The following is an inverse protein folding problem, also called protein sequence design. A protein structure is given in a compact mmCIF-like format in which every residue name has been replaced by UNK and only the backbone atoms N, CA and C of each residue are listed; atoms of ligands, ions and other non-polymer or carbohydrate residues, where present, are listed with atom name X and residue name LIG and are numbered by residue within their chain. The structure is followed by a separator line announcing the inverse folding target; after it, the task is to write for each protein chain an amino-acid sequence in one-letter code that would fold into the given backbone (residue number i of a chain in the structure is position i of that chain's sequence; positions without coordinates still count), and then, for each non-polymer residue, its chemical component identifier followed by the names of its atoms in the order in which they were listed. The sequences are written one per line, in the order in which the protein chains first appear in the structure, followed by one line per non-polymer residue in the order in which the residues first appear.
data_IF_870990656034
#
_entry.id   IF_870990656034
#
_cell.length_a   1.000
_cell.length_b   1.000
_cell.length_c   1.000
_cell.angle_alpha   90.00
_cell.angle_beta   90.00
_cell.angle_gamma   90.00
#
_symmetry.space_group_name_H-M   'P 1'
#
loop_
_entity.id
_entity.type
_entity.pdbx_description
1 polymer ?
#
# COMPACT_ATOMS: atom_id res chain seq x y z
N UNK A 1 28.44 49.75 17.96
CA UNK A 1 28.82 48.39 16.57
C UNK A 1 29.69 48.91 15.50
N UNK A 2 30.81 47.94 15.67
CA UNK A 2 31.59 48.24 13.76
C UNK A 2 30.97 47.83 13.10
N UNK A 3 30.51 48.57 11.74
CA UNK A 3 29.88 47.69 10.61
C UNK A 3 30.14 45.85 10.42
N UNK A 4 31.26 45.71 11.02
CA UNK A 4 31.76 43.90 10.33
C UNK A 4 30.75 43.31 11.81
N UNK A 5 30.62 43.42 12.91
CA UNK A 5 29.83 42.78 13.83
C UNK A 5 28.79 42.86 13.68
N UNK A 6 27.78 43.81 13.32
CA UNK A 6 26.38 43.46 12.42
C UNK A 6 26.29 42.80 11.50
N UNK A 7 27.65 42.48 10.29
CA UNK A 7 27.74 41.62 9.44
C UNK A 7 27.57 40.66 9.27
N UNK A 8 28.73 40.20 10.82
CA UNK A 8 28.77 39.16 11.52
C UNK A 8 27.24 37.89 11.95
N UNK A 9 26.46 39.22 13.08
CA UNK A 9 25.34 38.84 13.30
C UNK A 9 24.53 38.44 12.67
N UNK A 10 24.58 39.16 11.87
CA UNK A 10 23.56 38.90 10.35
C UNK A 10 23.84 37.49 9.68
N UNK A 11 24.84 37.29 9.33
CA UNK A 11 25.32 35.90 8.93
C UNK A 11 25.05 35.21 9.71
N UNK A 12 25.17 35.32 11.26
CA UNK A 12 24.91 33.90 12.08
C UNK A 12 23.51 33.91 12.39
N UNK A 13 22.48 34.97 12.26
CA UNK A 13 20.96 35.04 12.08
C UNK A 13 20.93 33.78 10.98
N UNK A 14 21.15 33.96 9.88
CA UNK A 14 20.93 33.55 8.65
C UNK A 14 21.81 32.25 8.44
N UNK A 15 22.39 31.69 9.26
CA UNK A 15 22.67 30.47 8.99
C UNK A 15 22.08 29.37 10.32
N UNK A 16 21.11 30.24 11.06
CA UNK A 16 20.27 29.76 12.09
C UNK A 16 18.84 29.40 11.24
N UNK A 17 18.57 30.53 10.25
CA UNK A 17 17.10 30.47 9.88
C UNK A 17 17.17 29.79 8.68
N UNK A 18 18.24 29.55 7.85
CA UNK A 18 18.58 28.12 6.99
C UNK A 18 19.42 26.93 8.13
N UNK A 19 18.45 26.26 8.43
CA UNK A 19 18.98 24.67 8.55
C UNK A 19 18.74 23.70 7.04
N UNK A 20 20.01 23.37 7.15
CA UNK A 20 20.65 23.24 5.96
C UNK A 20 20.13 21.54 6.05
N UNK A 21 18.71 21.27 5.64
CA UNK A 21 18.11 19.96 5.68
C UNK A 21 18.41 19.17 5.02
N UNK A 22 19.58 18.09 5.77
CA UNK A 22 19.60 16.88 5.48
C UNK A 22 19.24 16.07 4.19
N UNK A 23 19.64 16.46 3.51
CA UNK A 23 18.72 15.20 2.38
C UNK A 23 18.95 13.97 2.58
N UNK A 24 18.51 13.09 3.60
CA UNK A 24 18.84 11.66 3.39
C UNK A 24 18.45 10.63 2.05
N UNK A 25 18.86 9.96 2.57
CA UNK A 25 18.74 8.62 0.87
C UNK A 25 17.97 8.09 1.41
N UNK A 26 16.58 7.33 0.17
CA UNK A 26 15.58 6.35 0.50
C UNK A 26 15.54 5.40 -0.25
N UNK A 27 15.82 4.24 0.13
CA UNK A 27 15.38 2.83 -0.55
C UNK A 27 14.10 2.43 -0.05
N UNK A 28 13.41 1.93 -1.10
CA UNK A 28 12.16 1.89 -1.30
C UNK A 28 11.64 0.40 -2.20
N UNK A 29 10.80 -0.14 -1.38
CA UNK A 29 10.40 -1.65 -1.56
C UNK A 29 9.12 -1.82 -1.78
N UNK A 30 8.43 -1.37 -2.79
CA UNK A 30 7.11 -1.38 -3.41
C UNK A 30 6.55 -2.49 -3.97
N UNK A 31 5.10 -2.94 -3.57
CA UNK A 31 3.78 -3.71 -4.24
C UNK A 31 3.61 -2.77 -5.32
N UNK A 32 2.76 -4.05 -6.26
CA UNK A 32 2.23 -3.87 -7.90
C UNK A 32 1.07 -2.98 -7.09
N UNK A 33 0.34 -2.33 -8.41
CA UNK A 33 -1.32 -1.37 -8.60
C UNK A 33 -1.13 -0.49 -7.49
N UNK A 34 -2.31 -0.98 -6.90
CA UNK A 34 -2.39 -0.04 -5.58
C UNK A 34 -1.85 0.21 -4.68
N UNK A 35 -0.98 -0.48 -4.53
CA UNK A 35 -0.08 -0.42 -3.70
C UNK A 35 1.33 0.61 -3.80
N UNK A 36 1.93 0.75 -5.17
CA UNK A 36 2.29 1.75 -5.78
C UNK A 36 2.03 2.46 -5.76
N UNK A 37 1.28 3.03 -6.22
CA UNK A 37 0.21 4.05 -6.66
C UNK A 37 -0.14 4.83 -5.00
N UNK A 38 -0.15 4.11 -3.62
CA UNK A 38 -0.08 5.17 -2.70
C UNK A 38 1.11 5.60 -2.40
N UNK A 39 2.01 4.19 -2.26
CA UNK A 39 3.83 4.89 -1.76
C UNK A 39 4.18 5.76 -2.76
N UNK A 40 4.04 5.89 -3.97
CA UNK A 40 4.29 6.88 -4.97
C UNK A 40 4.10 8.90 -4.78
N UNK A 41 2.81 8.72 -3.90
CA UNK A 41 2.31 10.13 -3.09
C UNK A 41 3.53 10.39 -2.14
N UNK A 42 3.70 9.40 -1.69
CA UNK A 42 5.02 9.37 -0.22
C UNK A 42 6.30 9.49 -1.46
N UNK A 43 6.75 9.49 -2.06
CA UNK A 43 7.80 9.38 -2.53
C UNK A 43 7.70 10.57 -3.21
N UNK A 44 7.28 11.57 -3.69
CA UNK A 44 6.76 12.51 -4.86
C UNK A 44 7.29 13.23 -3.71
N UNK A 45 6.30 13.67 -2.16
CA UNK A 45 6.64 14.29 -1.65
C UNK A 45 8.31 14.34 -1.01
N UNK A 46 8.77 13.42 -0.34
CA UNK A 46 10.16 13.10 -0.30
C UNK A 46 10.55 13.50 -1.44
N UNK A 47 11.24 13.46 -2.45
CA UNK A 47 11.49 13.87 -3.33
C UNK A 47 11.37 15.65 -3.86
N UNK A 48 10.19 16.19 -3.29
CA UNK A 48 9.96 17.84 -2.83
C UNK A 48 10.65 18.00 -1.95
N UNK A 49 11.14 17.52 -0.71
CA UNK A 49 11.92 18.17 0.40
C UNK A 49 13.56 17.66 -0.52
N UNK A 50 13.61 17.07 -0.69
CA UNK A 50 14.90 17.01 -1.32
C UNK A 50 15.71 16.07 -1.22
N UNK A 51 15.22 14.76 -0.68
CA UNK A 51 15.18 13.50 -0.70
C UNK A 51 15.88 12.67 -2.02
N UNK A 52 17.16 11.57 -1.83
CA UNK A 52 17.64 10.97 -2.72
C UNK A 52 16.65 9.71 -2.68
N UNK A 53 15.63 9.26 -3.54
CA UNK A 53 14.76 7.88 -3.26
C UNK A 53 15.48 7.07 -4.63
N UNK A 54 15.51 5.95 -4.34
CA UNK A 54 15.94 4.90 -5.28
C UNK A 54 14.91 3.65 -5.04
N UNK A 55 14.06 3.37 -6.12
CA UNK A 55 12.87 2.12 -5.71
C UNK A 55 13.76 0.97 -6.51
N UNK A 56 13.88 -0.11 -5.75
CA UNK A 56 14.54 -0.92 -5.86
C UNK A 56 13.10 -2.26 -6.71
N UNK A 57 13.72 -2.71 -7.58
CA UNK A 57 12.16 -3.71 -8.26
C UNK A 57 13.20 -4.56 -9.43
N UNK A 58 12.27 -6.01 -9.23
CA UNK A 58 12.84 -6.85 -9.83
C UNK A 58 12.71 -6.23 -11.50
N UNK A 59 13.07 -7.05 -12.36
CA UNK A 59 12.77 -6.73 -14.03
C UNK A 59 11.46 -7.21 -14.11
N UNK A 60 10.58 -8.25 -13.69
CA UNK A 60 9.07 -8.05 -13.79
C UNK A 60 8.32 -7.44 -13.27
N UNK A 61 8.62 -6.29 -12.37
CA UNK A 61 7.79 -5.46 -11.52
C UNK A 61 7.30 -4.37 -12.92
N UNK A 62 5.63 -4.76 -12.31
CA UNK A 62 4.66 -3.87 -12.95
C UNK A 62 3.87 -2.55 -12.80
N UNK A 63 5.12 -1.79 -12.26
CA UNK A 63 4.75 0.03 -12.14
C UNK A 63 4.13 0.64 -12.94
N UNK A 64 2.79 1.07 -12.89
CA UNK A 64 2.15 2.35 -12.81
C UNK A 64 2.72 3.64 -13.32
N UNK A 65 2.82 4.05 -14.59
CA UNK A 65 3.62 5.75 -14.79
C UNK A 65 4.91 5.60 -14.17
N UNK A 66 5.97 5.44 -14.51
CA UNK A 66 6.95 5.22 -14.20
C UNK A 66 7.95 5.97 -14.29
N UNK A 67 7.27 6.67 -15.58
CA UNK A 67 8.16 7.65 -16.17
C UNK A 67 7.67 8.89 -15.79
N UNK A 68 6.96 9.29 -15.21
CA UNK A 68 5.64 10.52 -14.58
C UNK A 68 7.03 10.97 -13.56
N UNK A 69 8.00 10.72 -13.51
CA UNK A 69 9.33 10.73 -11.88
C UNK A 69 10.46 11.23 -12.84
N UNK A 70 10.93 11.82 -13.14
CA UNK A 70 12.19 11.79 -13.59
C UNK A 70 13.52 11.87 -12.60
N UNK A 71 12.74 12.43 -11.31
CA UNK A 71 13.67 12.38 -10.02
C UNK A 71 13.90 11.22 -9.50
N UNK A 72 12.62 9.96 -9.55
CA UNK A 72 13.15 9.08 -9.15
C UNK A 72 13.97 8.08 -9.61
N UNK A 73 14.84 7.36 -8.72
CA UNK A 73 16.39 6.31 -9.22
C UNK A 73 15.44 4.84 -9.05
N UNK A 74 15.42 4.41 -10.04
CA UNK A 74 15.21 2.76 -10.50
C UNK A 74 16.27 1.56 -10.08
N UNK A 75 16.77 0.96 -9.26
CA UNK A 75 17.70 0.20 -9.26
C UNK A 75 16.67 -1.48 -9.71
N UNK A 76 17.18 -2.10 -10.69
CA UNK A 76 16.26 -2.78 -11.06
C UNK A 76 17.64 -4.11 -11.31
N UNK A 77 17.00 -5.19 -10.40
CA UNK A 77 17.63 -6.78 -10.53
C UNK A 77 17.18 -7.84 -11.47
N UNK A 78 17.54 -8.37 -12.12
CA UNK A 78 16.97 -9.78 -12.85
C UNK A 78 15.85 -10.22 -11.85
N UNK A 79 14.87 -10.71 -12.23
CA UNK A 79 14.00 -12.08 -11.97
C UNK A 79 14.10 -13.19 -12.70
N UNK A 80 13.80 -14.38 -12.38
CA UNK A 80 13.57 -15.67 -13.57
C UNK A 80 12.09 -15.40 -13.91
N UNK A 81 11.12 -14.83 -13.49
CA UNK A 81 9.89 -14.36 -13.97
C UNK A 81 10.16 -13.63 -15.08
N UNK A 82 9.05 -13.48 -16.39
CA UNK A 82 8.80 -12.17 -17.50
C UNK A 82 7.86 -11.12 -16.61
N UNK A 83 8.34 -10.07 -16.75
CA UNK A 83 7.14 -9.33 -16.72
C UNK A 83 5.36 -9.75 -17.03
N UNK A 84 5.29 -10.21 -18.22
CA UNK A 84 4.67 -10.78 -19.03
C UNK A 84 3.21 -11.82 -18.26
N UNK A 85 4.60 -13.04 -17.59
CA UNK A 85 4.19 -14.05 -17.00
C UNK A 85 3.95 -13.63 -15.56
N UNK A 86 4.36 -12.81 -15.08
CA UNK A 86 3.94 -11.87 -13.81
C UNK A 86 2.74 -11.35 -13.99
N UNK A 87 2.09 -10.50 -14.84
CA UNK A 87 1.25 -9.78 -14.85
C UNK A 87 -0.34 -10.96 -15.45
N UNK A 88 0.36 -11.91 -16.04
CA UNK A 88 -1.12 -13.17 -16.79
C UNK A 88 -0.97 -13.50 -14.99
N UNK A 89 -0.29 -14.10 -14.16
CA UNK A 89 -0.36 -14.21 -13.03
C UNK A 89 -1.26 -13.81 -12.03
N UNK A 90 -0.96 -12.55 -12.15
CA UNK A 90 -1.80 -11.36 -11.02
C UNK A 90 -2.90 -11.55 -11.44
N UNK A 91 -3.42 -11.35 -12.79
CA UNK A 91 -4.73 -11.77 -13.44
C UNK A 91 -5.19 -12.66 -13.23
N UNK A 92 -5.06 -14.08 -13.14
CA UNK A 92 -5.25 -15.37 -12.77
C UNK A 92 -5.74 -15.62 -11.30
N UNK A 93 -5.03 -14.56 -10.29
CA UNK A 93 -5.54 -14.79 -9.08
C UNK A 93 -6.66 -13.97 -8.88
N UNK A 94 -6.39 -12.58 -9.48
CA UNK A 94 -7.51 -11.79 -9.23
C UNK A 94 -9.16 -12.13 -10.32
N UNK A 95 -8.98 -13.27 -10.90
CA UNK A 95 -9.83 -14.02 -11.48
C UNK A 95 -10.42 -14.72 -10.41
N UNK A 96 -9.22 -15.88 -9.62
CA UNK A 96 -9.75 -16.88 -8.95
C UNK A 96 -10.46 -16.17 -7.42
N UNK A 97 -9.99 -14.95 -7.07
CA UNK A 97 -10.39 -14.51 -5.84
C UNK A 97 -11.88 -14.08 -5.99
N UNK A 98 -12.51 -13.24 -7.37
CA UNK A 98 -13.76 -12.63 -7.66
C UNK A 98 -14.53 -14.13 -7.71
N UNK A 99 -14.08 -15.01 -8.45
CA UNK A 99 -14.92 -16.43 -8.60
C UNK A 99 -15.45 -16.99 -7.03
N UNK A 100 -13.94 -16.85 -6.54
CA UNK A 100 -14.08 -17.42 -4.79
C UNK A 100 -15.13 -17.04 -4.06
N UNK A 101 -15.39 -15.41 -4.42
CA UNK A 101 -16.09 -14.45 -3.41
C UNK A 101 -17.57 -15.14 -3.83
N UNK A 102 -18.45 -15.91 -4.69
CA UNK A 102 -19.17 -16.47 -5.23
C UNK A 102 -19.20 -17.85 -4.27
N UNK A 103 -18.35 -18.44 -3.97
CA UNK A 103 -19.07 -20.15 -3.32
C UNK A 103 -18.89 -19.77 -1.89
N UNK A 104 -19.31 -21.39 -1.43
CA UNK A 104 -19.52 -20.87 0.21
C UNK A 104 -18.58 -20.58 1.50
N UNK A 105 -18.50 -20.45 2.17
CA UNK A 105 -17.45 -19.34 3.45
C UNK A 105 -16.14 -20.27 3.40
N UNK A 106 -16.41 -21.80 3.36
CA UNK A 106 -14.96 -22.85 3.17
C UNK A 106 -14.55 -22.60 2.26
N UNK A 107 -15.21 -22.86 1.34
CA UNK A 107 -14.59 -22.57 -0.28
C UNK A 107 -14.08 -21.56 -0.87
N UNK A 108 -14.83 -20.47 -0.29
CA UNK A 108 -13.68 -18.74 -0.24
C UNK A 108 -12.66 -19.15 0.61
N UNK A 109 -12.86 -19.35 1.41
CA UNK A 109 -11.80 -19.37 2.80
C UNK A 109 -10.36 -20.01 2.09
N UNK A 110 -10.89 -21.64 2.04
CA UNK A 110 -9.36 -21.99 1.76
C UNK A 110 -8.68 -21.85 0.37
N UNK A 111 -9.56 -21.27 -0.92
CA UNK A 111 -9.15 -20.88 -1.67
C UNK A 111 -8.40 -19.37 -2.03
N UNK A 112 -9.04 -18.81 -1.17
CA UNK A 112 -8.23 -17.65 -0.77
C UNK A 112 -7.05 -17.73 -0.23
N UNK A 113 -6.87 -18.70 0.76
CA UNK A 113 -5.37 -18.90 1.52
C UNK A 113 -4.36 -19.58 0.93
N UNK A 114 -4.80 -20.50 -0.66
CA UNK A 114 -4.26 -21.00 -1.82
C UNK A 114 -3.65 -19.80 -2.60
N UNK A 115 -4.39 -18.36 -2.90
CA UNK A 115 -4.01 -17.83 -3.49
C UNK A 115 -2.73 -16.90 -3.11
N UNK A 116 -3.05 -16.34 -1.44
CA UNK A 116 -1.58 -15.85 -1.09
C UNK A 116 -0.51 -16.76 -0.54
N UNK A 117 -0.74 -18.31 -0.68
CA UNK A 117 0.18 -19.08 -1.01
C UNK A 117 1.22 -18.68 -1.72
N UNK A 118 0.22 -18.96 -3.16
CA UNK A 118 0.89 -19.00 -4.86
C UNK A 118 1.58 -17.60 -4.71
N UNK A 119 1.06 -16.50 -4.32
CA UNK A 119 1.52 -14.68 -4.34
C UNK A 119 3.23 -15.17 -3.46
N UNK A 120 3.27 -15.14 -2.37
CA UNK A 120 3.96 -15.54 -0.86
C UNK A 120 5.32 -16.33 -1.97
N UNK A 121 4.73 -17.36 -2.12
CA UNK A 121 5.97 -18.21 -2.72
C UNK A 121 6.83 -17.37 -4.18
N UNK A 122 5.81 -16.77 -5.44
CA UNK A 122 6.71 -16.10 -6.14
C UNK A 122 7.27 -15.10 -5.19
N UNK A 123 7.12 -14.24 -4.76
CA UNK A 123 7.98 -13.37 -3.62
C UNK A 123 9.02 -13.82 -2.99
N UNK A 124 9.12 -14.92 -2.21
CA UNK A 124 10.03 -15.92 -2.02
C UNK A 124 11.32 -16.06 -2.85
N UNK A 125 10.89 -16.43 -3.88
CA UNK A 125 11.77 -16.87 -5.14
C UNK A 125 12.38 -15.51 -5.69
N UNK A 126 11.72 -14.90 -5.86
CA UNK A 126 12.13 -13.08 -6.18
C UNK A 126 13.11 -12.64 -5.31
N UNK A 127 12.57 -12.79 -3.68
CA UNK A 127 13.94 -12.29 -2.36
C UNK A 127 15.12 -13.30 -2.49
N UNK A 128 15.13 -14.10 -2.94
CA UNK A 128 15.85 -14.44 -2.67
C UNK A 128 17.02 -14.63 -4.13
N UNK A 129 16.33 -14.52 -5.07
CA UNK A 129 17.36 -13.78 -6.08
C UNK A 129 17.86 -12.49 -5.71
N UNK A 130 17.37 -11.25 -5.02
CA UNK A 130 17.59 -9.94 -4.60
C UNK A 130 18.91 -10.40 -3.63
N UNK A 131 18.55 -11.11 -2.63
CA UNK A 131 19.58 -11.23 -1.15
C UNK A 131 21.24 -12.05 -1.80
N UNK A 132 20.73 -13.11 -3.24
CA UNK A 132 21.59 -13.99 -3.49
C UNK A 132 22.78 -12.79 -4.59
N UNK A 133 22.20 -11.98 -4.99
CA UNK A 133 22.90 -11.11 -5.94
C UNK A 133 24.06 -10.41 -5.49
N UNK A 134 25.15 -10.82 -5.50
CA UNK A 134 26.50 -10.39 -4.70
C UNK A 134 26.12 -9.02 -5.83
N UNK A 135 26.32 -8.69 -6.97
CA UNK A 135 26.26 -7.41 -7.18
C UNK A 135 25.76 -5.98 -6.71
N UNK A 136 24.19 -6.38 -6.53
CA UNK A 136 23.29 -5.35 -6.21
C UNK A 136 23.31 -5.35 -4.77
N UNK A 137 24.02 -6.38 -4.08
CA UNK A 137 24.05 -5.90 -2.52
C UNK A 137 25.30 -5.33 -2.33
N UNK A 138 26.43 -5.76 -2.97
CA UNK A 138 27.57 -4.71 -3.21
C UNK A 138 26.80 -3.39 -3.13
N UNK A 139 26.28 -2.71 -4.17
CA UNK A 139 25.90 -1.56 -4.70
C UNK A 139 24.95 -1.02 -3.56
N UNK A 140 23.80 -1.87 -2.72
CA UNK A 140 23.06 -1.09 -1.72
C UNK A 140 24.07 -0.91 -0.72
N UNK A 141 24.68 -1.49 -0.33
CA UNK A 141 25.24 -1.38 0.70
C UNK A 141 26.56 0.15 0.62
N UNK A 142 26.95 -0.15 -0.71
CA UNK A 142 27.63 1.32 -1.07
C UNK A 142 27.06 2.38 -1.23
N UNK A 143 25.71 2.34 -1.21
CA UNK A 143 24.57 3.52 -2.04
C UNK A 143 24.82 4.12 -0.53
N UNK A 144 24.69 3.63 1.02
CA UNK A 144 24.39 4.25 2.31
C UNK A 144 23.25 4.77 2.41
N UNK A 145 22.43 4.18 1.77
CA UNK A 145 21.12 4.45 2.42
C UNK A 145 20.87 5.07 3.70
N UNK A 146 19.87 5.71 4.29
CA UNK A 146 19.48 6.17 5.73
C UNK A 146 18.52 5.58 6.23
N UNK A 147 17.51 5.00 4.90
CA UNK A 147 15.66 4.62 5.72
C UNK A 147 15.83 3.89 4.31
N UNK A 148 15.00 2.80 4.55
CA UNK A 148 13.99 1.76 3.87
C UNK A 148 12.75 1.89 4.07
N UNK A 149 11.97 2.63 3.04
CA UNK A 149 10.46 2.53 3.17
C UNK A 149 9.48 1.75 2.14
N UNK A 150 9.09 0.27 3.49
CA UNK A 150 8.90 -0.96 1.99
C UNK A 150 7.30 -0.93 2.60
N UNK A 151 6.37 -1.47 1.52
CA UNK A 151 5.21 -2.07 1.65
C UNK A 151 5.28 -3.36 2.39
N UNK A 152 4.45 -3.47 3.53
CA UNK A 152 4.84 -4.88 4.63
C UNK A 152 3.99 -5.86 4.12
N UNK A 153 3.51 -6.02 2.78
CA UNK A 153 2.68 -7.20 2.48
C UNK A 153 3.33 -7.68 1.74
N UNK A 154 4.86 -7.00 1.43
CA UNK A 154 5.62 -8.27 0.21
C UNK A 154 7.01 -8.53 1.32
N UNK A 155 7.23 -9.35 2.06
CA UNK A 155 8.16 -9.92 2.74
C UNK A 155 9.76 -10.24 1.88
N UNK A 156 10.76 -9.21 2.35
CA UNK A 156 11.82 -8.88 2.07
C UNK A 156 12.38 -7.79 2.15
N UNK A 157 11.84 -7.02 2.97
CA UNK A 157 12.10 -5.46 2.70
C UNK A 157 13.21 -5.72 4.45
N UNK A 158 12.45 -6.33 5.33
CA UNK A 158 12.78 -6.21 6.39
C UNK A 158 14.31 -6.97 6.61
N UNK A 159 14.50 -8.18 5.67
CA UNK A 159 15.57 -9.21 5.43
C UNK A 159 16.67 -8.26 4.82
N UNK A 160 16.71 -7.31 4.02
CA UNK A 160 17.21 -6.52 3.28
C UNK A 160 17.83 -5.29 4.12
N UNK A 161 16.73 -4.91 5.07
CA UNK A 161 16.99 -3.61 5.78
C UNK A 161 18.13 -4.10 7.16
N UNK A 162 17.69 -5.30 7.52
CA UNK A 162 18.64 -6.24 9.05
C UNK A 162 20.31 -6.41 8.17
N UNK A 163 19.98 -7.02 6.47
CA UNK A 163 21.46 -7.15 5.75
C UNK A 163 22.23 -6.08 5.86
N UNK A 164 21.66 -4.64 5.37
CA UNK A 164 22.15 -3.54 5.15
C UNK A 164 22.58 -2.77 6.67
N UNK A 165 21.95 -3.41 7.57
CA UNK A 165 21.67 -2.36 9.10
C UNK A 165 20.87 -0.72 8.74
N UNK A 166 20.04 -0.91 8.23
CA UNK A 166 18.92 0.40 7.60
C UNK A 166 17.96 0.46 8.67
N UNK A 167 17.34 1.47 9.35
CA UNK A 167 16.10 1.38 10.17
C UNK A 167 14.74 1.28 8.58
N UNK A 168 13.92 1.14 9.25
CA UNK A 168 12.70 0.31 8.60
C UNK A 168 11.46 0.90 9.02
N UNK A 169 10.54 1.53 7.59
CA UNK A 169 9.63 1.98 7.72
C UNK A 169 8.49 1.65 7.15
N UNK A 170 8.12 0.77 7.81
CA UNK A 170 6.45 0.00 6.98
C UNK A 170 5.07 1.34 5.80
N UNK A 171 4.75 0.92 5.21
CA UNK A 171 3.42 1.36 5.01
C UNK A 171 2.27 -0.35 4.49
N UNK A 172 1.12 0.41 5.13
CA UNK A 172 0.68 -0.80 5.69
C UNK A 172 -0.86 -0.57 5.54
N UNK A 173 -1.80 -0.75 4.93
CA UNK A 173 -3.47 -0.94 4.87
C UNK A 173 -4.07 -1.37 5.71
N UNK A 174 -3.75 -2.91 5.41
CA UNK A 174 -4.47 -4.18 6.22
C UNK A 174 -3.72 -5.05 5.74
N UNK A 175 -3.60 -5.80 7.02
CA UNK A 175 -3.04 -7.44 6.60
C UNK A 175 -4.38 -8.64 7.06
N UNK A 176 -4.89 -9.51 6.29
CA UNK A 176 -5.75 -10.55 7.01
C UNK A 176 -5.69 -10.73 8.27
N UNK A 177 -7.04 -10.56 9.14
CA UNK A 177 -6.99 -10.98 10.58
C UNK A 177 -5.97 -9.82 11.04
N UNK A 178 -5.56 -9.14 10.59
CA UNK A 178 -4.36 -8.18 11.18
C UNK A 178 -2.99 -8.82 11.57
N UNK A 179 -2.81 -9.87 10.75
CA UNK A 179 -2.00 -10.63 11.44
C UNK A 179 -0.08 -9.80 11.64
N UNK A 180 -0.38 -8.85 10.16
CA UNK A 180 1.27 -8.24 10.19
C UNK A 180 1.16 -7.31 11.74
N UNK A 181 0.14 -6.68 11.87
CA UNK A 181 -0.07 -5.55 12.32
C UNK A 181 0.03 -6.35 14.27
N UNK A 182 -0.19 -7.01 14.28
CA UNK A 182 -0.05 -7.98 15.50
C UNK A 182 0.56 -8.61 15.61
N UNK A 183 1.14 -9.32 14.92
CA UNK A 183 2.62 -10.61 15.18
C UNK A 183 3.80 -9.46 14.45
N UNK A 184 3.82 -8.63 13.67
CA UNK A 184 5.17 -7.93 13.67
C UNK A 184 4.86 -6.61 14.42
N UNK A 185 4.32 -6.35 14.00
CA UNK A 185 4.17 -4.88 15.04
C UNK A 185 3.62 -4.61 16.34
N UNK A 186 3.54 -6.15 16.92
CA UNK A 186 2.73 -5.85 18.28
C UNK A 186 1.61 -5.12 18.68
N UNK A 187 0.97 -4.80 17.49
CA UNK A 187 -0.80 -3.76 17.94
C UNK A 187 -1.72 -4.50 18.72
N UNK A 188 -1.63 -4.10 19.86
CA UNK A 188 -2.89 -5.16 20.50
C UNK A 188 -4.44 -4.89 19.76
N UNK A 189 -4.85 -5.66 19.86
CA UNK A 189 -5.90 -5.95 19.15
C UNK A 189 -7.17 -6.84 19.54
N UNK A 190 -7.70 -6.79 20.52
CA UNK A 190 -8.69 -7.30 21.86
C UNK A 190 -9.95 -8.18 21.18
N UNK A 191 -10.32 -9.05 21.02
CA UNK A 191 -11.59 -9.54 19.83
C UNK A 191 -12.30 -9.31 20.75
N UNK A 192 -12.71 -9.26 22.15
CA UNK A 192 -13.72 -8.66 22.93
C UNK A 192 -14.58 -7.56 22.10
N UNK A 193 -13.55 -6.21 21.74
CA UNK A 193 -14.57 -5.00 21.18
C UNK A 193 -13.95 -4.54 19.85
N UNK A 194 -12.45 -5.19 19.44
CA UNK A 194 -11.74 -5.09 18.10
C UNK A 194 -12.80 -6.40 17.36
N UNK A 195 -13.78 -5.49 15.98
CA UNK A 195 -14.08 -6.68 14.82
C UNK A 195 -12.37 -6.76 13.95
N UNK A 196 -12.30 -8.21 14.10
CA UNK A 196 -11.49 -8.85 12.93
C UNK A 196 -11.86 -7.89 11.43
N UNK A 197 -10.43 -7.53 11.04
CA UNK A 197 -10.74 -7.40 9.45
C UNK A 197 -11.61 -8.37 8.37
N UNK A 198 -12.55 -7.65 7.25
CA UNK A 198 -13.09 -8.70 7.07
C UNK A 198 -14.01 -9.59 7.16
N UNK A 199 -14.46 -9.49 8.78
CA UNK A 199 -15.47 -10.24 9.56
C UNK A 199 -16.79 -9.37 8.94
N UNK A 200 -16.90 -8.45 8.63
CA UNK A 200 -18.55 -7.52 8.99
C UNK A 200 -18.47 -7.42 9.67
N UNK A 201 -17.93 -7.64 10.47
CA UNK A 201 -18.72 -6.75 12.39
C UNK A 201 -18.72 -5.31 12.23
N UNK A 202 -19.29 -5.42 13.47
CA UNK A 202 -19.14 -3.37 13.88
C UNK A 202 -18.40 -3.07 15.15
N UNK A 203 -18.11 -2.36 15.77
CA UNK A 203 -17.70 -1.63 16.78
C UNK A 203 -18.55 -1.74 18.07
N UNK A 204 -19.72 -2.13 17.82
CA UNK A 204 -20.97 -2.48 18.73
C UNK A 204 -21.37 -3.83 18.58
N UNK A 205 -20.68 -5.33 19.21
CA UNK A 205 -21.10 -6.18 18.65
C UNK A 205 -21.57 -6.82 20.02
N UNK A 206 -22.61 -7.51 19.97
CA UNK A 206 -23.69 -8.43 21.12
C UNK A 206 -22.84 -9.50 21.39
N UNK A 207 -23.21 -10.22 22.43
CA UNK A 207 -22.43 -11.72 22.86
C UNK A 207 -22.19 -12.48 22.09
N UNK A 208 -23.15 -12.77 21.16
CA UNK A 208 -23.14 -13.75 19.70
C UNK A 208 -22.02 -12.90 18.93
N UNK A 209 -22.49 -12.21 18.71
CA UNK A 209 -20.94 -11.49 17.81
C UNK A 209 -19.65 -11.93 18.27
N UNK A 210 -19.49 -11.08 19.35
CA UNK A 210 -17.88 -11.17 20.36
C UNK A 210 -17.67 -12.78 20.35
N UNK A 211 -18.56 -13.51 20.75
CA UNK A 211 -18.20 -14.95 20.64
C UNK A 211 -17.83 -15.30 18.64
N UNK A 212 -18.51 -14.99 17.76
CA UNK A 212 -17.92 -15.00 16.45
C UNK A 212 -16.85 -14.41 16.03
N UNK A 213 -16.79 -13.15 16.81
CA UNK A 213 -15.24 -12.66 16.42
C UNK A 213 -14.06 -13.16 17.20
N UNK A 214 -14.77 -13.75 18.37
CA UNK A 214 -13.04 -14.91 18.64
C UNK A 214 -12.80 -15.58 17.67
N UNK A 215 -13.82 -16.48 16.87
CA UNK A 215 -13.16 -17.59 16.36
C UNK A 215 -13.14 -17.19 14.83
N UNK A 216 -13.77 -15.74 14.36
CA UNK A 216 -12.26 -15.35 13.44
C UNK A 216 -10.96 -15.07 13.93
N UNK A 217 -10.68 -15.08 15.17
CA UNK A 217 -9.75 -14.44 15.41
C UNK A 217 -8.92 -15.74 15.90
N UNK A 218 -9.56 -17.00 16.17
CA UNK A 218 -8.72 -18.30 16.31
C UNK A 218 -8.27 -18.77 14.63
N UNK A 219 -9.27 -18.68 13.69
CA UNK A 219 -9.34 -18.65 12.06
C UNK A 219 -8.17 -18.01 11.85
N UNK A 220 -7.75 -17.07 11.74
CA UNK A 220 -6.72 -16.57 11.23
C UNK A 220 -5.44 -16.12 12.18
N UNK A 221 -5.37 -16.43 13.38
CA UNK A 221 -4.63 -16.90 14.19
C UNK A 221 -3.62 -18.24 13.88
N UNK A 222 -4.66 -19.30 13.69
CA UNK A 222 -3.90 -20.34 13.63
C UNK A 222 -4.22 -21.17 12.32
N UNK A 223 -5.39 -21.16 11.32
CA UNK A 223 -5.47 -21.58 10.27
C UNK A 223 -5.25 -21.21 8.81
N UNK A 224 -5.42 -19.76 9.23
CA UNK A 224 -5.49 -18.86 8.07
C UNK A 224 -3.73 -18.46 8.25
N UNK A 225 -2.95 -19.27 8.17
CA UNK A 225 -1.24 -18.44 8.41
C UNK A 225 -0.80 -17.98 6.98
N UNK A 226 -0.77 -16.62 6.96
CA UNK A 226 -0.23 -15.76 6.06
C UNK A 226 1.41 -16.33 5.43
N UNK A 227 1.95 -16.43 6.22
CA UNK A 227 3.35 -17.12 5.56
C UNK A 227 3.79 -18.32 6.16
N UNK A 228 4.16 -18.91 5.15
CA UNK A 228 4.98 -20.93 5.41
C UNK A 228 6.15 -20.54 6.24
N UNK A 229 6.28 -21.48 7.25
CA UNK A 229 7.68 -21.77 7.68
C UNK A 229 8.78 -22.17 6.54
N UNK A 230 8.77 -21.86 5.68
CA UNK A 230 9.66 -21.47 4.66
C UNK A 230 10.25 -19.94 4.71
N UNK A 231 9.59 -19.42 5.11
CA UNK A 231 9.94 -17.78 5.07
C UNK A 231 10.80 -17.96 6.69
N UNK A 232 10.41 -18.23 7.66
CA UNK A 232 11.26 -18.53 8.74
C UNK A 232 12.91 -19.25 8.93
N UNK A 233 12.65 -20.29 7.83
CA UNK A 233 13.48 -20.94 7.18
C UNK A 233 15.00 -20.11 6.40
N UNK A 234 14.06 -19.41 5.52
CA UNK A 234 15.22 -18.67 4.54
C UNK A 234 15.56 -17.68 5.32
N UNK A 235 15.60 -16.80 6.47
CA UNK A 235 15.50 -15.58 7.06
C UNK A 235 16.77 -15.94 7.98
N UNK A 236 16.46 -17.13 8.83
CA UNK A 236 17.59 -17.92 9.46
C UNK A 236 18.95 -17.85 8.54
N UNK A 237 18.71 -18.45 7.27
CA UNK A 237 19.62 -19.22 6.31
C UNK A 237 20.59 -17.73 5.59
N UNK A 238 19.48 -16.76 5.61
CA UNK A 238 20.05 -15.59 4.73
C UNK A 238 20.77 -14.84 5.55
N UNK A 239 20.33 -14.69 6.87
CA UNK A 239 21.39 -14.00 8.11
C UNK A 239 22.28 -15.04 8.88
N UNK A 240 22.05 -16.00 8.66
CA UNK A 240 23.11 -16.52 9.37
C UNK A 240 23.06 -17.18 11.11
N UNK A 241 21.48 -16.66 11.45
CA UNK A 241 21.01 -16.68 13.02
C UNK A 241 19.90 -17.03 13.35
N UNK A 242 19.73 -18.22 14.24
CA UNK A 242 18.05 -17.83 14.24
C UNK A 242 17.02 -16.44 14.51
N UNK A 243 16.33 -16.45 12.93
CA UNK A 243 15.15 -15.60 13.46
C UNK A 243 13.80 -16.14 12.81
N UNK A 244 12.74 -14.99 12.98
CA UNK A 244 11.87 -15.45 12.04
C UNK A 244 11.54 -14.32 11.76
N UNK A 245 10.38 -14.13 10.36
CA UNK A 245 9.74 -13.28 9.63
C UNK A 245 9.19 -12.22 10.63
N UNK A 246 8.47 -12.32 11.71
CA UNK A 246 7.28 -11.67 12.29
C UNK A 246 8.92 -10.94 13.29
N UNK A 247 9.60 -11.45 14.05
CA UNK A 247 11.18 -11.10 14.97
C UNK A 247 11.61 -9.94 14.11
N UNK A 248 11.75 -10.19 12.68
CA UNK A 248 12.09 -9.67 11.82
C UNK A 248 11.66 -8.08 12.01
N UNK A 249 10.42 -8.36 11.21
CA UNK A 249 9.20 -6.90 10.87
C UNK A 249 9.07 -6.25 12.16
N UNK A 250 9.16 -7.04 13.35
CA UNK A 250 8.80 -6.32 14.79
C UNK A 250 10.24 -5.28 15.38
N UNK A 251 11.19 -5.07 14.23
CA UNK A 251 12.27 -4.26 14.37
C UNK A 251 11.99 -3.02 13.21
N UNK A 252 11.09 -2.75 12.77
CA UNK A 252 10.67 -1.16 12.15
C UNK A 252 10.69 -0.99 13.10
N UNK A 253 10.78 0.81 12.67
CA UNK A 253 10.96 1.64 13.63
C UNK A 253 9.40 2.41 13.83
N UNK A 254 8.72 2.40 12.65
CA UNK A 254 7.71 3.18 12.09
C UNK A 254 7.26 2.45 11.27
N UNK A 255 5.74 2.57 11.49
CA UNK A 255 3.96 1.50 10.55
C UNK A 255 3.76 2.67 10.20
N UNK A 256 3.43 3.55 9.16
CA UNK A 256 2.16 4.03 8.09
C UNK A 256 0.95 3.62 7.61
N UNK A 257 0.16 3.75 8.74
CA UNK A 257 -1.29 3.02 8.51
C UNK A 257 -1.62 3.95 7.68
N UNK A 258 -1.98 3.40 6.17
CA UNK A 258 -3.02 3.92 5.37
C UNK A 258 -4.06 3.79 5.39
N UNK A 259 -4.61 4.74 6.79
CA UNK A 259 -5.95 4.55 7.16
C UNK A 259 -6.18 6.06 8.17
N UNK A 260 -7.19 6.50 8.64
CA UNK A 260 -7.12 7.45 8.79
C UNK A 260 -7.54 6.96 10.91
N UNK A 261 -7.16 7.29 12.03
CA UNK A 261 -7.27 6.51 13.29
C UNK A 261 -9.13 6.73 13.50
N UNK A 262 -9.70 7.91 12.95
CA UNK A 262 -11.16 7.96 13.02
C UNK A 262 -12.19 6.78 12.37
N UNK A 263 -11.49 6.19 11.20
CA UNK A 263 -12.47 5.18 10.42
C UNK A 263 -11.97 3.87 11.24
N UNK A 264 -11.24 3.88 11.68
CA UNK A 264 -10.32 2.56 12.45
C UNK A 264 -11.44 1.84 14.25
N UNK A 265 -11.46 0.61 14.53
CA UNK A 265 -12.08 0.39 15.43
C UNK A 265 -11.07 1.00 16.76
N UNK A 266 -12.08 1.75 18.02
CA UNK A 266 -11.11 2.04 18.97
C UNK A 266 -10.18 1.42 20.29
N UNK A 267 -8.82 1.16 19.70
CA UNK A 267 -8.15 0.14 20.38
C UNK A 267 -6.67 1.11 20.52
N UNK A 268 -6.10 0.65 21.57
CA UNK A 268 -4.75 1.41 22.25
C UNK A 268 -3.60 1.27 20.84
N UNK A 269 -3.44 2.45 20.09
CA UNK A 269 -2.51 2.26 19.52
C UNK A 269 -0.90 2.80 20.09
N UNK A 270 0.09 2.47 19.55
CA UNK A 270 1.59 2.33 19.54
C UNK A 270 2.02 3.64 19.02
N UNK A 271 2.99 4.35 19.70
CA UNK A 271 3.81 5.64 19.42
C UNK A 271 4.01 5.40 17.81
N UNK A 272 4.93 4.45 17.78
CA UNK A 272 5.42 4.42 16.10
C UNK A 272 4.52 3.79 14.92
N UNK A 273 2.95 3.90 15.22
CA UNK A 273 1.95 3.59 14.70
C UNK A 273 1.46 5.04 14.32
N UNK A 274 1.54 5.38 12.67
CA UNK A 274 1.05 6.59 12.48
C UNK A 274 -0.10 6.63 11.21
N UNK A 275 -0.95 7.37 11.56
CA UNK A 275 -1.96 7.25 10.38
C UNK A 275 -2.46 7.95 9.42
N UNK A 276 -2.25 7.91 8.64
CA UNK A 276 -1.38 8.69 7.23
C UNK A 276 -2.46 8.79 6.48
N UNK A 277 -3.99 7.94 6.60
CA UNK A 277 -5.33 8.25 6.12
C UNK A 277 -5.52 9.86 5.07
N UNK A 278 -5.80 9.83 3.71
CA UNK A 278 -6.39 10.94 3.32
C UNK A 278 -5.11 11.88 2.66
N UNK A 279 -4.41 11.22 2.75
CA UNK A 279 -2.37 11.71 2.26
C UNK A 279 -2.38 11.88 0.65
N UNK A 280 -3.18 10.53 -0.07
CA UNK A 280 -3.77 10.76 -1.63
C UNK A 280 -4.48 11.75 -2.25
N UNK A 281 -5.58 12.26 -1.47
CA UNK A 281 -6.34 13.12 -1.64
C UNK A 281 -6.19 14.34 -2.23
N UNK A 282 -5.85 14.66 -3.38
CA UNK A 282 -5.50 16.25 -3.95
C UNK A 282 -6.75 16.94 -4.67
N UNK A 283 -6.77 18.19 -4.99
CA UNK A 283 -7.66 19.19 -5.18
C UNK A 283 -7.75 18.24 -6.66
N UNK A 284 -8.98 18.10 -7.05
CA UNK A 284 -9.41 17.23 -8.25
C UNK A 284 -9.24 18.04 -9.32
N UNK A 285 -8.56 17.53 -10.45
CA UNK A 285 -8.23 18.40 -11.71
C UNK A 285 -9.38 18.37 -12.64
N UNK A 286 -9.19 19.16 -13.92
CA UNK A 286 -9.90 19.64 -14.81
C UNK A 286 -10.46 18.23 -15.60
N UNK A 287 -11.43 17.78 -15.63
CA UNK A 287 -11.51 16.43 -16.32
C UNK A 287 -11.59 16.52 -18.35
N UNK A 288 -11.16 15.61 -18.78
CA UNK A 288 -11.15 16.00 -20.17
C UNK A 288 -12.10 16.10 -20.97
N UNK A 289 -12.63 17.08 -21.85
CA UNK A 289 -13.40 17.59 -22.45
C UNK A 289 -14.58 17.02 -22.51
N UNK A 290 -14.56 15.82 -23.30
CA UNK A 290 -15.85 14.46 -23.14
C UNK A 290 -16.01 13.85 -22.07
N UNK A 291 -15.61 14.15 -20.78
CA UNK A 291 -15.85 13.73 -19.72
C UNK A 291 -16.69 14.83 -19.00
N UNK A 292 -16.09 16.32 -18.94
CA UNK A 292 -16.79 17.03 -18.72
C UNK A 292 -18.09 17.94 -18.78
N UNK A 293 -18.15 17.83 -19.97
CA UNK A 293 -19.35 18.16 -20.57
C UNK A 293 -20.55 17.52 -20.42
N UNK A 294 -20.08 15.73 -19.93
CA UNK A 294 -21.16 15.00 -19.75
C UNK A 294 -21.58 15.05 -18.22
N UNK A 295 -20.44 15.36 -17.49
CA UNK A 295 -20.84 15.29 -16.06
C UNK A 295 -21.78 16.28 -15.62
N UNK A 296 -21.78 17.27 -16.37
CA UNK A 296 -22.98 18.51 -16.24
C UNK A 296 -23.80 18.02 -16.93
N UNK A 297 -24.64 17.02 -17.72
CA UNK A 297 -25.81 16.59 -18.45
C UNK A 297 -26.24 15.47 -17.35
N UNK A 298 -25.68 14.84 -16.82
CA UNK A 298 -26.06 14.21 -15.66
C UNK A 298 -26.51 14.77 -14.28
N UNK A 299 -26.08 15.85 -13.96
CA UNK A 299 -26.45 16.72 -12.87
C UNK A 299 -27.89 17.98 -13.31
N UNK A 300 -28.70 17.76 -14.09
CA UNK A 300 -29.73 18.76 -14.66
C UNK A 300 -30.84 17.39 -14.36
N UNK A 301 -31.29 17.66 -13.19
CA UNK A 301 -32.38 16.88 -12.46
C UNK A 301 -33.77 17.51 -12.72
N UNK A 302 -34.40 17.38 -14.04
CA UNK A 302 -36.11 18.00 -13.98
C UNK A 302 -36.93 17.28 -12.99
N UNK A 303 -37.45 18.45 -11.74
CA UNK A 303 -38.01 18.23 -10.90
C UNK A 303 -39.61 17.45 -10.80
N UNK A 304 -40.06 17.26 -12.29
CA UNK A 304 -41.49 16.21 -12.44
C UNK A 304 -41.34 14.81 -12.83
N UNK A 305 -40.24 14.30 -12.88
CA UNK A 305 -40.55 12.50 -12.89
C UNK A 305 -40.28 11.70 -11.73
N UNK A 306 -41.62 11.08 -11.52
CA UNK A 306 -41.60 10.17 -10.28
C UNK A 306 -40.74 9.10 -10.39
N UNK A 307 -39.40 8.95 -10.80
CA UNK A 307 -38.64 7.96 -11.12
C UNK A 307 -36.77 8.44 -11.49
N UNK A 308 -36.36 8.48 -10.68
CA UNK A 308 -35.01 9.63 -10.51
C UNK A 308 -33.95 8.46 -11.77
N UNK A 309 -34.08 9.05 -12.97
CA UNK A 309 -33.07 8.03 -13.96
C UNK A 309 -31.32 8.20 -13.10
N UNK A 310 -31.11 7.26 -12.52
CA UNK A 310 -29.54 8.00 -12.24
C UNK A 310 -28.60 7.01 -13.85
N UNK A 311 -28.15 8.19 -14.02
CA UNK A 311 -26.49 7.85 -15.03
C UNK A 311 -25.84 7.34 -14.42
N UNK A 312 -25.18 6.21 -14.76
CA UNK A 312 -24.18 5.71 -14.36
C UNK A 312 -22.94 5.87 -15.19
N UNK A 313 -21.46 5.89 -14.71
CA UNK A 313 -20.22 5.62 -15.25
C UNK A 313 -19.67 4.29 -15.30
N UNK A 314 -19.52 3.69 -15.79
CA UNK A 314 -18.92 2.72 -15.52
C UNK A 314 -17.33 2.43 -16.21
N UNK A 315 -16.38 2.03 -15.31
CA UNK A 315 -15.06 1.36 -15.82
C UNK A 315 -15.30 0.42 -16.47
N UNK A 316 -15.36 -0.32 -17.75
CA UNK A 316 -15.47 -1.74 -18.17
C UNK A 316 -14.38 -1.93 -19.10
N UNK A 317 -13.31 -2.49 -19.34
CA UNK A 317 -12.88 -2.85 -20.30
C UNK A 317 -12.47 -4.25 -21.82
N UNK A 318 -14.15 -4.52 -21.11
CA UNK A 318 -14.39 -5.81 -21.52
C UNK A 318 -15.32 -5.42 -23.22
N UNK A 319 -16.02 -6.73 -23.59
CA UNK A 319 -17.24 -6.47 -25.01
C UNK A 319 -18.15 -6.06 -24.20
N UNK A 320 -18.24 -4.93 -24.70
CA UNK A 320 -19.54 -3.94 -24.53
C UNK A 320 -20.80 -5.10 -24.38
N UNK A 321 -22.09 -4.96 -23.26
CA UNK A 321 -23.09 -6.15 -23.29
C UNK A 321 -24.34 -5.21 -24.11
N UNK A 322 -24.79 -6.71 -24.71
CA UNK A 322 -25.90 -5.73 -25.40
C UNK A 322 -26.75 -5.30 -24.67
N UNK A 323 -26.96 -5.75 -23.44
CA UNK A 323 -28.26 -5.17 -22.72
C UNK A 323 -27.66 -4.16 -21.68
N UNK A 324 -26.39 -2.96 -22.52
CA UNK A 324 -26.67 -1.95 -21.37
C UNK A 324 -27.56 -0.45 -21.81
N UNK A 325 -28.55 -0.41 -20.38
CA UNK A 325 -28.90 1.11 -21.05
C UNK A 325 -28.62 2.19 -21.18
N UNK A 326 -29.50 2.74 -21.90
CA UNK A 326 -29.26 4.29 -22.23
C UNK A 326 -28.38 5.40 -21.36
N UNK A 327 -28.80 5.06 -20.17
CA UNK A 327 -28.39 5.40 -18.95
C UNK A 327 -27.13 5.45 -18.65
N UNK A 328 -26.34 4.37 -18.97
CA UNK A 328 -25.25 3.38 -18.84
C UNK A 328 -23.88 4.44 -19.44
N UNK A 329 -22.88 4.44 -18.80
CA UNK A 329 -21.69 5.01 -19.98
C UNK A 329 -20.67 3.84 -19.73
N UNK A 330 -19.73 3.40 -20.93
CA UNK A 330 -18.58 2.83 -20.78
C UNK A 330 -17.51 3.49 -20.54
N UNK A 331 -16.19 3.32 -19.64
CA UNK A 331 -15.40 4.04 -20.15
C UNK A 331 -13.97 2.77 -19.57
N UNK A 332 -13.18 2.84 -20.84
CA UNK A 332 -11.46 2.24 -20.28
C UNK A 332 -11.22 2.16 -19.05
N UNK A 333 -10.86 3.99 -18.78
CA UNK A 333 -10.34 4.40 -17.58
C UNK A 333 -10.85 5.51 -17.67
N UNK A 334 -11.21 5.58 -15.90
CA UNK A 334 -11.87 6.95 -15.44
C UNK A 334 -10.80 7.62 -14.27
N UNK A 335 -10.48 8.86 -14.29
CA UNK A 335 -9.30 9.44 -13.26
C UNK A 335 -10.35 9.85 -12.35
N UNK A 336 -10.63 8.57 -11.02
CA UNK A 336 -11.70 8.15 -10.27
C UNK A 336 -11.32 9.56 -9.04
N UNK A 337 -10.53 10.14 -8.89
CA UNK A 337 -10.00 11.40 -7.98
C UNK A 337 -10.92 12.37 -8.10
N UNK A 338 -10.43 12.63 -9.47
CA UNK A 338 -10.82 13.38 -10.05
C UNK A 338 -12.19 13.77 -10.22
N UNK A 339 -13.00 12.87 -10.27
CA UNK A 339 -14.42 12.47 -10.61
C UNK A 339 -15.37 12.31 -9.36
N UNK A 340 -14.91 12.06 -8.34
CA UNK A 340 -15.34 12.08 -7.05
C UNK A 340 -14.85 13.68 -6.05
N UNK A 341 -13.90 14.30 -6.29
CA UNK A 341 -13.85 15.39 -5.87
C UNK A 341 -14.40 16.18 -6.70
N UNK A 342 -15.25 16.22 -7.69
CA UNK A 342 -16.22 16.97 -8.14
C UNK A 342 -17.65 16.92 -6.86
N UNK A 343 -16.78 17.91 -6.06
CA UNK A 343 -18.49 18.72 -5.15
C UNK A 343 -19.56 19.12 -5.94
N UNK A 344 -20.74 18.26 -5.98
CA UNK A 344 -21.87 18.74 -6.11
C UNK A 344 -22.18 20.44 -5.56
N UNK A 345 -21.40 21.53 -6.40
CA UNK A 345 -22.10 22.46 -5.35
C UNK A 345 -23.73 22.71 -5.20
N UNK A 346 -24.41 21.49 -4.39
CA UNK A 346 -25.68 21.70 -4.14
C UNK A 346 -25.48 23.30 -3.56
N UNK A 347 -26.11 24.48 -4.51
CA UNK A 347 -26.60 25.26 -3.87
C UNK A 347 -27.71 25.18 -3.01
N UNK A 348 -28.06 24.97 -1.81
CA UNK A 348 -29.39 25.12 -0.28
C UNK A 348 -29.57 26.74 -1.19
#
# INVERSE_FOLDING_TARGET
MSVKWLSLLLLLQLTCYFGSGRCGKVLVLPMEYSHWINMKIILEELVTKGHEVTVLKSSAAILIDPNKLCTIKFETFPASISQEDFENFLKYLIKKWIQAAKHSFWTHTSTTQNIFSEVLDVFLKTCKEAVSNKRLMTKLRESRFDVVLADAVVPCSELLAEMLNIPLVYSLRFSPGYAIEKFGGKLPLPPSYVPVVMSELKDHMTFMERVKNMMYTLYFDFYFQIYDKKWDRFYTEALGKPTTLFVTMGKAYMWLIRNYWDFEFPRPLLPNFEFIGGFHCKPAKPLPKKLSCKVKSVGQLDSNTQCHRLHVLWRYDGKIPDTLGSNTRLYKWIPQNDLLGKTRKNKY
#
